data_IF_052378458345
#
_entry.id   IF_052378458345
#
_cell.length_a   1.000
_cell.length_b   1.000
_cell.length_c   1.000
_cell.angle_alpha   90.00
_cell.angle_beta   90.00
_cell.angle_gamma   90.00
#
_symmetry.space_group_name_H-M   'P 1'
#
loop_
_entity.id
_entity.type
_entity.pdbx_description
1 polymer ?
#
# COMPACT_ATOMS: atom_id res chain seq x y z
N UNK A 1 4.60 -2.08 -42.46
CA UNK A 1 4.99 -4.23 -41.97
C UNK A 1 4.15 -3.78 -40.91
N UNK A 2 3.61 -5.21 -40.88
CA UNK A 2 2.53 -5.59 -39.51
C UNK A 2 3.39 -5.52 -37.86
N UNK A 3 4.71 -5.99 -38.45
CA UNK A 3 5.88 -5.86 -37.00
C UNK A 3 5.90 -4.52 -36.21
N UNK A 4 6.31 -3.71 -37.09
CA UNK A 4 6.45 -2.24 -36.62
C UNK A 4 4.96 -1.64 -36.20
N UNK A 5 4.22 -1.66 -36.73
CA UNK A 5 2.55 -1.20 -36.02
C UNK A 5 1.98 -2.10 -34.80
N UNK A 6 2.33 -2.96 -35.07
CA UNK A 6 2.32 -3.66 -33.08
C UNK A 6 3.34 -3.34 -32.20
N UNK A 7 5.08 -2.86 -33.05
CA UNK A 7 5.62 -2.08 -31.67
C UNK A 7 5.06 -0.52 -31.44
N UNK A 8 4.89 -0.28 -32.39
CA UNK A 8 4.53 1.04 -32.29
C UNK A 8 3.22 1.07 -31.20
N UNK A 9 1.82 0.40 -31.30
CA UNK A 9 1.30 0.32 -30.22
C UNK A 9 1.59 0.22 -28.96
N UNK A 10 2.49 -0.64 -29.03
CA UNK A 10 3.17 -0.70 -27.11
C UNK A 10 4.08 0.26 -26.77
N UNK A 11 4.72 0.65 -27.97
CA UNK A 11 5.69 1.74 -27.42
C UNK A 11 5.92 3.34 -27.40
N UNK A 12 5.08 4.27 -27.88
CA UNK A 12 4.56 5.36 -28.55
C UNK A 12 4.08 5.73 -27.10
N UNK A 13 3.50 5.37 -26.07
CA UNK A 13 3.23 5.55 -24.62
C UNK A 13 4.54 6.22 -24.02
N UNK A 14 5.31 5.14 -24.25
CA UNK A 14 7.30 5.46 -24.04
C UNK A 14 7.45 6.61 -24.30
N UNK A 15 7.39 6.84 -25.48
CA UNK A 15 7.50 8.39 -26.44
C UNK A 15 8.40 8.05 -27.28
N UNK A 16 8.66 6.57 -28.16
CA UNK A 16 9.69 5.63 -28.53
C UNK A 16 8.87 5.30 -30.01
N UNK A 17 9.24 5.58 -31.03
CA UNK A 17 8.84 5.37 -32.54
C UNK A 17 9.87 4.39 -33.07
N UNK A 18 9.23 3.40 -33.62
CA UNK A 18 9.74 2.31 -34.46
C UNK A 18 9.80 2.14 -35.86
N UNK A 19 10.99 1.73 -36.36
CA UNK A 19 10.76 1.74 -37.85
C UNK A 19 11.47 0.17 -37.60
N UNK A 20 11.33 -0.85 -38.65
CA UNK A 20 11.50 -2.01 -38.99
C UNK A 20 12.00 -2.32 -40.59
N UNK A 21 12.91 -2.78 -40.80
CA UNK A 21 13.43 -3.12 -41.81
C UNK A 21 13.62 -4.64 -41.99
N UNK A 22 13.66 -5.57 -42.59
CA UNK A 22 13.75 -7.00 -42.87
C UNK A 22 14.38 -7.01 -44.16
N UNK A 23 15.33 -7.65 -44.17
CA UNK A 23 17.06 -8.10 -45.10
C UNK A 23 17.29 -9.50 -44.91
N UNK A 24 16.36 -10.15 -45.74
CA UNK A 24 16.46 -11.97 -45.50
C UNK A 24 15.79 -12.25 -44.39
N UNK A 25 17.20 -12.75 -43.32
CA UNK A 25 16.66 -13.69 -42.35
C UNK A 25 16.70 -12.74 -41.28
N UNK A 26 17.41 -11.28 -41.47
CA UNK A 26 17.46 -10.06 -40.37
C UNK A 26 16.59 -9.07 -40.09
N UNK A 27 15.70 -8.93 -38.93
CA UNK A 27 14.88 -8.25 -38.45
C UNK A 27 15.87 -7.19 -38.31
N UNK A 28 15.93 -5.77 -38.58
CA UNK A 28 16.57 -4.40 -38.03
C UNK A 28 15.36 -3.61 -37.87
N UNK A 29 15.68 -3.20 -36.25
CA UNK A 29 14.33 -2.63 -35.21
C UNK A 29 15.34 -1.35 -35.31
N UNK A 30 14.15 0.11 -35.49
CA UNK A 30 15.08 1.32 -35.54
C UNK A 30 14.25 1.66 -34.54
N UNK A 31 14.76 2.29 -33.09
CA UNK A 31 14.02 3.05 -32.35
C UNK A 31 14.27 4.47 -31.94
N UNK A 32 13.74 5.09 -32.13
CA UNK A 32 13.76 6.72 -31.43
C UNK A 32 12.99 7.15 -30.95
N UNK A 33 13.73 7.80 -29.49
CA UNK A 33 13.01 8.02 -28.30
C UNK A 33 12.65 9.85 -29.15
N UNK A 34 11.87 10.24 -28.05
CA UNK A 34 11.03 11.69 -28.67
C UNK A 34 12.61 12.56 -27.44
N UNK A 35 13.32 12.55 -26.46
CA UNK A 35 14.19 12.98 -25.45
C UNK A 35 15.21 12.75 -25.30
N UNK A 36 15.53 11.66 -26.39
CA UNK A 36 16.85 10.94 -26.01
C UNK A 36 16.96 9.42 -26.71
N UNK A 37 18.31 9.14 -26.88
CA UNK A 37 18.01 7.52 -27.23
C UNK A 37 17.26 7.06 -25.88
N UNK A 38 16.42 5.52 -26.52
CA UNK A 38 15.54 4.36 -26.05
C UNK A 38 17.10 4.03 -24.96
N UNK A 39 16.44 3.81 -23.63
CA UNK A 39 16.96 2.84 -22.64
C UNK A 39 17.53 1.65 -23.82
N UNK A 40 18.67 0.80 -23.69
CA UNK A 40 19.22 -0.24 -24.57
C UNK A 40 18.72 -1.70 -23.88
N UNK A 41 18.63 -1.69 -22.75
CA UNK A 41 18.33 -2.82 -21.80
C UNK A 41 16.93 -3.15 -21.59
N UNK A 42 15.83 -2.22 -21.68
CA UNK A 42 14.53 -2.15 -21.91
C UNK A 42 13.89 -2.83 -23.30
N UNK A 43 14.96 -1.77 -24.13
CA UNK A 43 14.17 -1.87 -25.11
C UNK A 43 14.52 -3.09 -26.16
N UNK A 44 16.03 -3.59 -25.90
CA UNK A 44 16.52 -5.27 -26.72
C UNK A 44 15.52 -6.20 -25.66
N UNK A 45 15.16 -6.52 -24.52
CA UNK A 45 14.52 -7.49 -23.74
C UNK A 45 12.64 -7.03 -24.46
N UNK A 46 12.40 -6.15 -24.42
CA UNK A 46 11.10 -6.10 -25.17
C UNK A 46 11.03 -6.49 -26.82
N UNK A 47 12.03 -6.47 -27.55
CA UNK A 47 12.25 -7.07 -28.80
C UNK A 47 12.31 -8.47 -28.73
N UNK A 48 13.14 -9.05 -27.96
CA UNK A 48 13.40 -10.21 -27.25
C UNK A 48 12.41 -10.75 -27.15
N UNK A 49 11.56 -10.44 -26.14
CA UNK A 49 10.03 -11.04 -25.77
C UNK A 49 9.04 -11.18 -26.90
N UNK A 50 9.20 -10.09 -27.55
CA UNK A 50 8.16 -10.15 -28.62
C UNK A 50 8.06 -10.99 -29.76
N UNK A 51 9.60 -11.14 -30.14
CA UNK A 51 9.71 -11.93 -30.91
C UNK A 51 9.81 -13.35 -30.95
N UNK A 52 9.92 -13.60 -29.69
CA UNK A 52 10.16 -15.18 -28.97
C UNK A 52 8.87 -15.79 -28.82
N UNK A 53 7.88 -14.89 -28.62
CA UNK A 53 6.51 -14.83 -28.19
C UNK A 53 5.51 -15.19 -29.98
N UNK A 54 5.74 -14.20 -30.65
CA UNK A 54 5.83 -14.35 -32.41
C UNK A 54 6.32 -15.86 -32.95
N UNK A 55 7.14 -16.47 -32.36
CA UNK A 55 7.26 -17.98 -33.11
C UNK A 55 7.38 -17.93 -34.40
N UNK A 56 8.70 -16.40 -34.40
CA UNK A 56 8.31 -16.51 -36.51
C UNK A 56 9.64 -17.36 -37.03
N UNK A 57 9.26 -18.30 -37.59
CA UNK A 57 10.66 -19.04 -38.04
C UNK A 57 11.82 -18.42 -38.91
N UNK A 58 10.83 -17.66 -39.68
CA UNK A 58 11.73 -17.44 -40.86
C UNK A 58 13.15 -15.73 -40.69
N UNK A 59 12.27 -15.44 -38.84
CA UNK A 59 13.32 -14.36 -38.73
C UNK A 59 14.68 -14.87 -37.81
N UNK A 60 15.69 -15.09 -38.10
CA UNK A 60 17.02 -16.20 -37.24
C UNK A 60 17.44 -14.59 -36.70
N UNK A 61 18.09 -13.59 -36.65
CA UNK A 61 18.56 -12.83 -36.53
C UNK A 61 17.79 -11.47 -36.28
N UNK A 62 17.92 -10.19 -35.29
CA UNK A 62 17.29 -9.51 -34.70
C UNK A 62 18.41 -8.40 -34.56
N UNK A 63 18.76 -7.03 -34.99
CA UNK A 63 19.28 -6.10 -34.96
C UNK A 63 18.25 -5.15 -34.13
N UNK A 64 18.72 -4.28 -33.03
CA UNK A 64 18.29 -3.34 -32.40
C UNK A 64 19.38 -2.07 -32.43
N UNK A 65 18.60 -1.29 -33.05
CA UNK A 65 19.31 0.15 -32.70
C UNK A 65 18.77 1.06 -32.30
N UNK A 66 19.53 2.13 -31.58
CA UNK A 66 18.55 3.45 -30.54
C UNK A 66 19.04 4.03 -31.28
N UNK A 67 18.34 5.11 -32.07
CA UNK A 67 18.43 6.85 -32.24
C UNK A 67 17.58 7.81 -30.77
N UNK A 68 19.38 8.85 -30.54
CA UNK A 68 18.20 10.06 -30.64
C UNK A 68 17.77 10.84 -31.56
N UNK A 69 17.08 11.52 -30.97
CA UNK A 69 16.10 12.54 -31.61
C UNK A 69 17.03 13.20 -33.21
N UNK A 70 16.34 13.04 -34.63
CA UNK A 70 17.15 13.38 -35.59
C UNK A 70 18.10 13.15 -36.01
N UNK A 71 18.96 12.30 -35.07
CA UNK A 71 20.31 11.68 -35.51
C UNK A 71 20.44 10.67 -36.60
N UNK A 72 21.23 11.18 -37.69
CA UNK A 72 21.52 9.91 -38.83
C UNK A 72 22.08 8.50 -38.43
N UNK A 73 22.71 8.75 -37.72
CA UNK A 73 23.58 7.29 -37.20
C UNK A 73 23.34 7.07 -35.56
N UNK A 74 22.83 5.22 -35.30
CA UNK A 74 22.53 4.72 -34.02
C UNK A 74 23.32 5.69 -33.03
N UNK A 75 22.91 5.72 -31.88
CA UNK A 75 23.48 5.85 -30.61
C UNK A 75 23.90 4.86 -29.89
N UNK A 76 23.57 3.38 -30.10
CA UNK A 76 23.41 1.82 -29.72
C UNK A 76 23.19 1.04 -30.77
N UNK A 77 24.08 0.09 -31.15
CA UNK A 77 23.43 -1.30 -31.71
C UNK A 77 23.29 -2.42 -30.68
N UNK A 78 22.74 -3.32 -31.26
CA UNK A 78 22.44 -4.67 -30.09
C UNK A 78 22.00 -5.95 -31.23
N UNK A 79 22.54 -6.79 -31.41
CA UNK A 79 22.05 -8.72 -32.27
C UNK A 79 21.73 -9.28 -30.86
N UNK A 80 21.04 -9.54 -31.52
CA UNK A 80 20.23 -10.60 -30.89
C UNK A 80 19.44 -11.96 -31.70
N UNK A 81 20.34 -13.14 -31.46
CA UNK A 81 20.54 -15.01 -32.03
C UNK A 81 18.94 -14.95 -31.49
N UNK A 82 17.67 -15.45 -32.32
CA UNK A 82 17.12 -16.00 -31.62
C UNK A 82 16.80 -17.66 -31.34
N UNK A 83 17.93 -18.35 -31.39
CA UNK A 83 18.09 -19.89 -31.47
C UNK A 83 18.96 -20.04 -30.47
N UNK A 84 19.45 -19.00 -29.38
CA UNK A 84 20.55 -19.66 -28.00
C UNK A 84 19.19 -19.52 -27.17
N UNK A 85 18.94 -20.70 -26.96
CA UNK A 85 17.94 -20.76 -25.34
C UNK A 85 19.11 -21.25 -24.37
N UNK A 86 19.80 -20.18 -23.94
CA UNK A 86 21.02 -20.23 -22.72
C UNK A 86 20.84 -20.30 -21.61
N UNK A 87 20.53 -21.14 -20.31
CA UNK A 87 20.51 -21.10 -19.24
C UNK A 87 21.65 -20.32 -18.56
N UNK A 88 21.15 -18.93 -17.37
CA UNK A 88 21.95 -18.69 -16.70
C UNK A 88 21.90 -18.89 -15.06
N UNK A 89 22.77 -19.46 -14.86
CA UNK A 89 22.90 -20.17 -13.51
C UNK A 89 22.89 -18.90 -12.33
N UNK A 90 22.41 -18.36 -11.13
CA UNK A 90 23.53 -17.50 -10.18
C UNK A 90 24.66 -18.42 -9.62
N UNK A 91 25.32 -17.27 -9.78
CA UNK A 91 26.48 -17.72 -8.65
C UNK A 91 26.36 -16.57 -7.43
N UNK A 92 26.94 -17.06 -6.44
CA UNK A 92 26.89 -16.18 -5.36
C UNK A 92 27.70 -14.94 -4.58
N UNK A 93 27.52 -13.88 -4.63
CA UNK A 93 28.00 -12.62 -4.00
C UNK A 93 28.40 -12.84 -2.09
N UNK A 94 29.38 -13.45 -1.83
CA UNK A 94 30.47 -13.30 -0.45
C UNK A 94 29.96 -11.98 0.10
N UNK A 95 29.50 -12.02 1.24
CA UNK A 95 29.75 -11.04 2.42
C UNK A 95 31.06 -11.15 3.14
N UNK A 96 31.74 -9.78 3.01
CA UNK A 96 32.47 -9.34 4.26
C UNK A 96 32.03 -8.50 5.08
N UNK A 97 31.66 -8.81 5.81
CA UNK A 97 31.85 -7.29 6.97
C UNK A 97 32.38 -8.40 8.51
N UNK A 98 33.20 -7.53 9.07
CA UNK A 98 34.09 -8.01 10.59
C UNK A 98 33.36 -7.82 11.42
N UNK A 99 33.83 -8.15 12.83
CA UNK A 99 33.11 -7.98 13.71
C UNK A 99 34.46 -7.98 14.73
N UNK A 100 35.58 -7.86 15.63
CA UNK A 100 36.32 -7.58 16.71
C UNK A 100 35.61 -6.71 17.62
N UNK A 101 35.48 -7.39 18.86
CA UNK A 101 35.86 -6.67 19.82
C UNK A 101 34.79 -7.40 21.05
N UNK A 102 35.59 -8.44 21.85
CA UNK A 102 35.84 -7.82 23.26
C UNK A 102 34.70 -7.84 24.03
N UNK A 103 35.08 -8.85 25.08
CA UNK A 103 35.38 -8.10 26.59
C UNK A 103 34.08 -9.39 27.76
N UNK A 104 34.50 -10.56 27.70
CA UNK A 104 34.19 -11.05 29.28
C UNK A 104 34.83 -10.85 30.01
N UNK A 105 34.04 -10.44 31.11
CA UNK A 105 34.60 -10.48 32.55
C UNK A 105 34.28 -11.11 33.90
N UNK A 106 35.29 -11.73 34.43
CA UNK A 106 35.13 -12.87 35.56
C UNK A 106 34.87 -12.02 36.65
N UNK A 107 33.69 -12.66 37.18
CA UNK A 107 34.17 -12.49 38.97
C UNK A 107 32.68 -13.57 39.61
N UNK A 108 33.61 -14.82 40.27
CA UNK A 108 32.93 -15.40 40.64
C UNK A 108 33.20 -14.96 42.19
N UNK A 109 31.88 -15.12 43.31
CA UNK A 109 32.49 -14.93 44.51
C UNK A 109 31.42 -15.39 45.70
N UNK A 110 31.69 -16.57 45.88
CA UNK A 110 30.77 -17.07 47.18
C UNK A 110 30.79 -16.74 48.50
N UNK A 111 29.72 -16.74 49.11
CA UNK A 111 29.37 -17.45 50.41
C UNK A 111 29.36 -16.39 51.63
N UNK A 112 28.76 -16.55 52.42
CA UNK A 112 28.51 -16.79 53.80
C UNK A 112 27.59 -15.60 54.70
N UNK A 113 26.97 -16.32 55.65
CA UNK A 113 26.15 -15.70 56.88
C UNK A 113 24.83 -15.55 57.12
N UNK A 114 24.56 -16.66 57.65
CA UNK A 114 23.63 -16.84 58.95
C UNK A 114 23.18 -15.32 59.68
N UNK A 115 21.95 -15.07 60.35
CA UNK A 115 21.22 -15.91 61.08
C UNK A 115 20.03 -15.96 61.38
N UNK A 116 18.43 -16.28 61.44
CA UNK A 116 17.57 -16.68 62.35
C UNK A 116 16.72 -15.19 62.69
N UNK A 117 15.24 -15.67 62.85
CA UNK A 117 15.20 -14.83 63.94
C UNK A 117 13.25 -15.52 63.97
N UNK A 118 12.81 -15.86 64.82
CA UNK A 118 11.05 -16.61 65.01
C UNK A 118 9.77 -14.65 65.25
N UNK A 119 8.88 -15.42 64.61
CA UNK A 119 7.51 -15.23 65.38
C UNK A 119 6.34 -14.94 64.77
N UNK A 120 5.73 -16.12 64.36
CA UNK A 120 4.69 -15.86 65.05
C UNK A 120 3.69 -14.96 65.27
N UNK A 121 2.58 -15.04 64.44
CA UNK A 121 1.29 -13.39 64.61
C UNK A 121 0.65 -14.16 63.84
N UNK A 122 -0.56 -15.20 64.04
CA UNK A 122 -1.82 -15.54 63.38
C UNK A 122 -3.00 -14.11 63.93
N UNK A 123 -3.40 -13.84 62.71
CA UNK A 123 -4.64 -12.72 63.23
C UNK A 123 -5.56 -13.33 62.02
N UNK A 124 -6.48 -14.12 62.18
CA UNK A 124 -7.59 -14.12 61.19
C UNK A 124 -8.77 -12.95 61.48
N UNK A 125 -8.50 -12.01 60.70
CA UNK A 125 -9.97 -11.00 60.66
C UNK A 125 -11.10 -10.81 59.25
N UNK A 126 -11.61 -11.86 59.38
CA UNK A 126 -12.99 -12.08 58.63
C UNK A 126 -13.85 -10.35 58.56
N UNK A 127 -13.29 -9.29 58.06
CA UNK A 127 -14.23 -8.91 57.61
C UNK A 127 -14.62 -8.39 56.23
N UNK A 128 -15.58 -9.24 55.49
CA UNK A 128 -16.10 -8.80 54.42
C UNK A 128 -16.50 -7.98 54.12
N UNK A 129 -15.43 -7.10 53.44
CA UNK A 129 -15.06 -5.85 52.46
C UNK A 129 -15.89 -6.22 51.47
N UNK A 130 -16.84 -5.96 50.97
CA UNK A 130 -17.91 -5.95 49.62
C UNK A 130 -16.46 -5.04 48.96
N UNK A 131 -16.31 -5.32 47.99
CA UNK A 131 -15.05 -5.14 47.07
C UNK A 131 -15.97 -4.06 46.16
N UNK A 132 -16.32 -3.08 46.97
CA UNK A 132 -16.52 -2.12 45.60
C UNK A 132 -15.37 -2.11 44.75
N UNK A 133 -16.18 -2.39 43.63
CA UNK A 133 -15.51 -2.20 42.19
C UNK A 133 -14.87 -0.99 41.72
N UNK A 134 -14.05 -0.02 42.54
CA UNK A 134 -13.60 1.04 42.58
C UNK A 134 -12.84 1.48 41.38
N UNK A 135 -12.76 2.18 40.87
CA UNK A 135 -11.87 2.71 39.71
C UNK A 135 -10.72 2.88 40.32
N UNK A 136 -9.76 2.11 40.39
CA UNK A 136 -8.37 2.09 40.84
C UNK A 136 -7.18 3.09 40.05
N UNK A 137 -6.66 3.83 40.10
CA UNK A 137 -5.71 4.61 39.46
C UNK A 137 -4.83 3.49 38.84
N UNK A 138 -4.66 2.53 39.40
CA UNK A 138 -3.52 1.55 38.40
C UNK A 138 -4.00 0.75 37.59
N UNK A 139 -5.52 0.75 37.78
CA UNK A 139 -6.24 -0.03 36.85
C UNK A 139 -6.70 1.00 35.36
N UNK A 140 -7.34 2.15 35.69
CA UNK A 140 -7.21 3.01 34.80
C UNK A 140 -5.93 3.14 33.83
N UNK A 141 -4.75 3.26 35.04
CA UNK A 141 -3.48 3.15 34.10
C UNK A 141 -3.52 2.32 33.37
N UNK A 142 -3.44 0.90 33.91
CA UNK A 142 -3.40 -0.03 32.82
C UNK A 142 -4.21 -0.10 31.97
N UNK A 143 -5.57 0.22 31.70
CA UNK A 143 -6.30 0.30 30.70
C UNK A 143 -6.00 0.97 29.37
N UNK A 144 -5.77 2.16 29.91
CA UNK A 144 -5.02 3.37 28.89
C UNK A 144 -3.80 3.13 28.60
N UNK A 145 -2.61 2.43 29.29
CA UNK A 145 -2.06 1.99 28.61
C UNK A 145 -2.03 0.76 27.42
N UNK A 146 -2.71 -0.36 27.82
CA UNK A 146 -2.92 -1.35 26.62
C UNK A 146 -3.89 -0.60 25.23
N UNK A 147 -4.92 0.11 25.73
CA UNK A 147 -5.36 0.10 24.99
C UNK A 147 -4.80 1.53 23.94
N UNK A 148 -4.33 1.95 24.25
CA UNK A 148 -2.77 2.75 23.34
C UNK A 148 -1.90 2.36 22.92
N UNK A 149 -1.62 1.25 23.15
CA UNK A 149 -0.62 0.50 22.72
C UNK A 149 -1.62 -0.46 21.33
N UNK A 150 -2.42 -0.54 21.59
CA UNK A 150 -3.16 -1.22 20.87
C UNK A 150 -3.96 -0.52 19.10
N UNK A 151 -3.94 0.99 19.94
CA UNK A 151 -4.65 1.49 18.90
C UNK A 151 -3.36 2.11 17.93
N UNK A 152 -2.01 2.49 18.76
CA UNK A 152 -0.82 2.95 17.94
C UNK A 152 -0.17 1.39 17.23
N UNK A 153 0.06 0.64 17.59
CA UNK A 153 0.43 -0.87 17.09
C UNK A 153 -0.21 -0.51 15.47
N UNK A 154 -1.82 -0.76 15.70
CA UNK A 154 -2.77 -0.32 14.63
C UNK A 154 -2.98 0.73 13.86
N UNK A 155 -2.05 1.75 13.93
CA UNK A 155 -2.13 2.94 13.29
C UNK A 155 -1.04 2.65 12.46
N UNK A 156 0.39 2.41 13.26
CA UNK A 156 1.35 2.00 12.91
C UNK A 156 1.84 0.99 11.79
N UNK A 157 0.35 0.19 12.06
CA UNK A 157 0.58 -1.37 11.01
C UNK A 157 -0.10 -1.16 9.44
N UNK A 158 -1.42 -0.01 10.17
CA UNK A 158 -1.74 0.52 8.64
C UNK A 158 -0.85 1.75 7.80
N UNK A 159 -0.38 2.33 8.56
CA UNK A 159 0.84 3.31 8.00
C UNK A 159 1.57 2.06 6.76
N UNK A 160 2.16 1.46 7.67
CA UNK A 160 3.29 0.59 6.76
C UNK A 160 2.43 -0.25 5.69
N UNK A 161 1.20 -0.72 6.10
CA UNK A 161 0.68 -1.32 4.84
C UNK A 161 0.62 -0.27 3.51
N UNK A 162 -0.24 0.83 4.04
CA UNK A 162 -0.74 1.78 3.03
C UNK A 162 0.80 2.32 2.31
N UNK A 163 2.07 2.72 2.93
CA UNK A 163 2.93 2.64 2.38
C UNK A 163 3.84 1.57 1.55
N UNK A 164 3.70 0.61 1.89
CA UNK A 164 4.53 -0.50 1.48
C UNK A 164 3.65 -0.67 -0.01
N UNK A 165 2.53 -0.65 0.04
CA UNK A 165 1.43 -0.22 -0.96
C UNK A 165 2.13 0.53 -2.01
N UNK A 166 1.82 2.04 -1.68
CA UNK A 166 2.15 3.18 -2.85
C UNK A 166 3.99 2.84 -3.36
N UNK A 167 4.87 2.32 -2.47
CA UNK A 167 5.80 2.29 -2.91
C UNK A 167 6.81 1.21 -3.57
N UNK A 168 5.61 -0.25 -3.28
CA UNK A 168 6.56 -1.70 -4.28
C UNK A 168 4.93 -1.92 -4.87
N UNK A 169 4.00 -2.33 -4.11
CA UNK A 169 2.62 -2.83 -5.43
C UNK A 169 1.72 -2.44 -5.98
N UNK A 170 1.57 -1.01 -6.31
CA UNK A 170 1.16 -0.45 -7.15
C UNK A 170 2.12 0.53 -8.14
N UNK A 171 3.52 0.72 -7.93
CA UNK A 171 4.66 0.53 -9.06
C UNK A 171 4.85 -0.10 -10.07
N UNK A 172 4.18 -1.22 -10.02
CA UNK A 172 4.41 -2.70 -11.47
C UNK A 172 3.33 -2.18 -12.25
N UNK A 173 3.57 -2.14 -13.19
CA UNK A 173 2.87 -1.39 -14.80
C UNK A 173 1.77 -2.60 -15.02
N UNK A 174 0.54 -2.17 -15.50
CA UNK A 174 -0.67 -2.45 -15.45
C UNK A 174 -1.50 -3.67 -14.01
N UNK A 175 -0.73 -4.19 -13.65
CA UNK A 175 -0.96 -4.93 -12.43
C UNK A 175 -1.61 -3.81 -11.43
N UNK A 176 -0.40 -3.17 -11.00
CA UNK A 176 -0.47 -2.13 -9.64
C UNK A 176 -1.92 -1.67 -9.70
N UNK A 177 -2.05 -1.07 -10.49
CA UNK A 177 -3.73 -0.23 -11.02
C UNK A 177 -4.92 -0.79 -10.90
N UNK A 178 -4.52 -2.35 -11.53
CA UNK A 178 -6.33 -2.84 -11.17
C UNK A 178 -5.92 -3.29 -9.52
N UNK A 179 -4.95 -3.95 -9.03
CA UNK A 179 -4.88 -4.24 -7.77
C UNK A 179 -4.91 -3.02 -6.70
N UNK A 180 -4.81 -1.98 -7.16
CA UNK A 180 -5.31 -0.42 -6.42
C UNK A 180 -6.47 0.12 -6.22
N UNK A 181 -7.25 -0.30 -7.84
CA UNK A 181 -8.60 -0.10 -7.64
C UNK A 181 -9.43 -1.11 -6.97
N UNK A 182 -9.14 -2.53 -6.69
CA UNK A 182 -9.81 -3.35 -5.51
C UNK A 182 -9.15 -2.96 -4.36
N UNK A 183 -8.34 -2.79 -3.95
CA UNK A 183 -7.60 -1.65 -2.72
C UNK A 183 -6.90 -3.43 -1.78
N UNK A 184 -6.64 -4.44 -2.47
CA UNK A 184 -6.66 -5.13 -1.78
C UNK A 184 -5.70 -5.91 -0.97
N UNK A 185 -4.78 -4.69 -0.71
CA UNK A 185 -4.16 -4.37 0.98
C UNK A 185 -5.36 -4.27 2.08
N UNK A 186 -6.11 -3.70 1.85
CA UNK A 186 -7.31 -3.54 3.01
C UNK A 186 -7.98 -5.00 2.93
N UNK A 187 -7.71 -5.90 2.71
CA UNK A 187 -7.62 -7.37 3.40
C UNK A 187 -7.22 -7.52 4.49
N UNK A 188 -5.54 -7.39 4.27
CA UNK A 188 -4.77 -7.42 5.41
C UNK A 188 -5.32 -6.45 6.81
N UNK A 189 -6.02 -5.98 6.19
CA UNK A 189 -6.37 -4.64 7.36
C UNK A 189 -7.28 -5.60 8.46
N UNK A 190 -7.79 -7.04 7.99
CA UNK A 190 -8.99 -7.42 9.21
C UNK A 190 -8.18 -8.37 10.01
N UNK A 191 -7.02 -8.68 9.92
CA UNK A 191 -5.65 -9.35 10.75
C UNK A 191 -5.43 -7.87 11.96
N UNK A 192 -5.31 -6.96 11.30
CA UNK A 192 -4.99 -5.89 11.99
C UNK A 192 -5.99 -5.19 13.05
N UNK A 193 -7.07 -5.05 12.29
CA UNK A 193 -8.44 -4.58 13.13
C UNK A 193 -8.89 -5.77 13.97
N UNK A 194 -8.33 -7.36 13.89
CA UNK A 194 -8.40 -8.51 14.92
C UNK A 194 -7.52 -8.20 15.96
N UNK A 195 -6.16 -7.54 15.89
CA UNK A 195 -5.21 -7.41 16.81
C UNK A 195 -6.08 -6.10 17.52
N UNK A 196 -6.26 -5.33 16.96
CA UNK A 196 -7.11 -3.99 17.54
C UNK A 196 -8.53 -4.70 18.62
N UNK A 197 -9.18 -5.25 18.14
CA UNK A 197 -10.48 -5.58 18.99
C UNK A 197 -9.90 -6.53 19.88
N UNK A 198 -9.22 -7.40 19.73
CA UNK A 198 -8.51 -7.91 21.17
C UNK A 198 -7.68 -7.59 22.55
N UNK A 199 -7.33 -6.55 21.23
CA UNK A 199 -6.16 -5.58 22.93
C UNK A 199 -7.44 -4.74 23.37
N UNK A 200 -8.57 -4.51 22.49
CA UNK A 200 -9.23 -3.51 23.16
C UNK A 200 -9.93 -4.35 23.95
N UNK A 201 -9.73 -5.66 23.68
CA UNK A 201 -11.24 -6.30 24.60
C UNK A 201 -10.10 -6.47 26.11
N UNK A 202 -9.23 -6.98 26.03
CA UNK A 202 -8.64 -7.11 27.16
C UNK A 202 -8.24 -5.83 27.65
N UNK A 203 -7.41 -4.99 27.37
CA UNK A 203 -7.93 -3.81 27.97
C UNK A 203 -8.99 -3.45 28.82
N UNK A 204 -10.16 -3.71 27.98
CA UNK A 204 -11.78 -3.55 28.77
C UNK A 204 -11.87 -4.35 29.69
N UNK A 205 -11.61 -5.98 30.03
CA UNK A 205 -11.45 -6.38 30.98
C UNK A 205 -10.34 -6.21 32.07
N UNK A 206 -9.69 -4.97 32.29
CA UNK A 206 -8.88 -4.14 33.30
C UNK A 206 -9.91 -3.99 34.40
N UNK A 207 -11.07 -2.94 33.70
CA UNK A 207 -11.79 -2.06 34.06
C UNK A 207 -13.02 -3.21 35.12
N UNK A 208 -13.65 -2.80 35.91
CA UNK A 208 -14.63 -3.70 36.23
C UNK A 208 -16.19 -3.60 35.43
N UNK A 209 -16.53 -4.83 34.95
CA UNK A 209 -17.86 -4.51 34.96
C UNK A 209 -19.25 -4.07 34.56
N UNK A 210 -20.05 -3.43 33.90
CA UNK A 210 -20.02 -3.10 32.84
C UNK A 210 -19.62 -1.77 32.51
N UNK A 211 -18.99 -0.64 33.24
CA UNK A 211 -18.27 0.17 32.44
C UNK A 211 -17.15 0.04 31.56
N UNK A 212 -16.01 -0.62 31.98
CA UNK A 212 -15.14 -1.08 31.18
C UNK A 212 -15.28 -1.33 29.77
N UNK A 213 -16.26 -2.39 29.33
CA UNK A 213 -16.75 -2.53 28.52
C UNK A 213 -17.30 -1.78 27.89
N UNK A 214 -18.24 -0.87 28.52
CA UNK A 214 -18.62 0.23 27.73
C UNK A 214 -17.85 1.56 27.17
N UNK A 215 -17.10 2.11 28.36
CA UNK A 215 -15.71 2.86 27.81
C UNK A 215 -15.28 2.62 26.93
N UNK A 216 -14.81 1.20 26.69
CA UNK A 216 -13.68 1.29 25.43
C UNK A 216 -14.49 0.99 24.29
N UNK A 217 -15.53 0.41 24.59
CA UNK A 217 -16.28 0.70 23.25
C UNK A 217 -16.45 1.78 22.37
N UNK A 218 -16.67 2.85 23.54
CA UNK A 218 -16.81 4.22 22.92
C UNK A 218 -15.55 4.87 22.46
N UNK A 219 -14.77 4.29 22.80
CA UNK A 219 -12.98 4.55 22.07
C UNK A 219 -13.08 4.16 20.95
N UNK A 220 -13.46 2.90 20.71
CA UNK A 220 -13.76 2.11 19.20
C UNK A 220 -14.32 2.61 18.58
N UNK A 221 -15.67 2.78 19.32
CA UNK A 221 -16.33 3.96 17.87
C UNK A 221 -15.70 4.95 17.11
N UNK A 222 -15.03 5.89 17.91
CA UNK A 222 -14.28 6.80 17.29
C UNK A 222 -13.16 6.44 16.83
N UNK A 223 -11.84 5.66 17.05
CA UNK A 223 -10.91 5.08 17.35
C UNK A 223 -11.06 4.67 15.86
N UNK A 224 -11.85 3.47 15.36
CA UNK A 224 -12.00 2.60 14.29
C UNK A 224 -12.60 3.18 13.12
N UNK A 225 -13.04 4.38 13.00
CA UNK A 225 -13.10 5.28 11.56
C UNK A 225 -12.20 5.94 11.88
N UNK A 226 -11.40 6.53 12.72
CA UNK A 226 -9.79 7.13 12.30
C UNK A 226 -8.97 6.40 11.95
N UNK A 227 -8.64 5.04 12.02
CA UNK A 227 -7.77 3.92 11.96
C UNK A 227 -7.87 4.10 10.27
N UNK A 228 -9.06 3.78 10.02
CA UNK A 228 -9.71 3.61 9.00
C UNK A 228 -9.70 4.44 7.80
N UNK A 229 -9.70 5.61 8.06
CA UNK A 229 -8.70 6.86 7.90
C UNK A 229 -7.12 7.02 7.07
N UNK A 230 -7.00 6.33 7.84
CA UNK A 230 -4.71 6.51 7.63
C UNK A 230 -4.73 6.20 6.49
N UNK A 231 -5.14 5.00 5.93
CA UNK A 231 -4.94 4.85 4.27
C UNK A 231 -5.12 5.74 3.22
N UNK A 232 -6.57 6.34 3.59
CA UNK A 232 -6.58 7.70 2.33
C UNK A 232 -5.43 8.45 2.86
N UNK A 233 -5.37 8.70 3.79
CA UNK A 233 -4.42 9.79 4.48
C UNK A 233 -3.09 10.11 3.81
N UNK A 234 -2.61 8.71 3.76
CA UNK A 234 -1.34 8.05 3.10
C UNK A 234 -1.39 8.34 2.07
N UNK A 235 -2.09 8.16 1.43
CA UNK A 235 -2.02 8.00 -0.05
C UNK A 235 -2.04 9.43 -0.85
N UNK A 236 -3.26 10.35 0.06
CA UNK A 236 -2.87 11.77 -0.28
C UNK A 236 -1.78 12.18 -0.04
N UNK A 237 -0.88 11.66 0.45
CA UNK A 237 0.38 12.44 1.23
C UNK A 237 1.02 12.46 -0.14
N UNK A 238 1.81 10.78 -0.19
CA UNK A 238 2.04 10.50 -1.35
C UNK A 238 2.21 10.66 -2.71
N UNK A 239 0.49 11.28 -3.03
CA UNK A 239 0.23 12.30 -4.01
C UNK A 239 0.53 13.59 -4.25
N UNK A 240 0.64 14.35 -3.53
CA UNK A 240 1.00 15.74 -3.15
C UNK A 240 2.97 15.66 -3.05
N UNK A 241 2.91 14.47 -2.34
CA UNK A 241 4.56 14.85 -2.54
C UNK A 241 5.13 13.80 -4.14
N UNK A 242 4.79 12.89 -4.93
CA UNK A 242 4.75 12.78 -6.17
C UNK A 242 4.34 13.49 -7.05
N UNK A 243 3.69 14.94 -6.85
CA UNK A 243 3.50 15.66 -7.97
C UNK A 243 4.37 17.14 -7.41
N UNK A 244 4.92 16.97 -6.08
CA UNK A 244 6.03 18.09 -5.83
C UNK A 244 7.21 17.30 -6.74
N UNK A 245 7.64 16.00 -6.68
CA UNK A 245 8.71 15.20 -7.21
C UNK A 245 8.85 15.82 -8.45
N UNK A 246 7.62 15.49 -9.40
CA UNK A 246 7.05 15.35 -10.61
C UNK A 246 7.66 16.96 -11.37
N UNK A 247 6.73 17.87 -10.61
CA UNK A 247 6.83 19.22 -11.26
C UNK A 247 8.27 19.87 -10.93
N UNK A 248 8.56 19.42 -9.41
CA UNK A 248 10.30 19.87 -9.33
C UNK A 248 9.75 21.16 -8.18
N UNK A 249 8.31 21.14 -7.68
CA UNK A 249 8.12 22.47 -6.67
C UNK A 249 8.17 21.70 -5.28
N UNK A 250 7.58 22.71 -4.39
CA UNK A 250 7.93 22.05 -3.02
C UNK A 250 6.89 21.39 -2.94
N UNK A 251 6.23 20.16 -1.69
CA UNK A 251 5.15 20.19 -1.51
C UNK A 251 4.15 20.82 -1.03
N UNK A 252 4.42 21.85 -0.37
CA UNK A 252 3.45 23.08 -0.15
C UNK A 252 2.35 23.61 -0.59
N UNK A 253 3.48 23.26 -2.35
CA UNK A 253 2.94 24.68 -3.56
C UNK A 253 2.05 23.14 -4.42
N UNK A 254 2.52 22.05 -4.50
CA UNK A 254 1.56 21.12 -4.63
C UNK A 254 0.67 20.63 -4.17
N UNK A 255 0.66 20.75 -2.81
CA UNK A 255 -0.73 20.93 -1.87
C UNK A 255 -1.87 21.26 -2.27
N UNK A 256 -1.70 22.92 -2.52
CA UNK A 256 -2.48 24.20 -2.96
C UNK A 256 -2.85 24.09 -4.56
N UNK A 257 -1.71 23.51 -5.54
CA UNK A 257 -1.98 22.98 -6.86
C UNK A 257 -3.69 21.87 -6.43
N UNK A 258 -3.58 20.80 -5.69
CA UNK A 258 -3.47 19.56 -5.18
C UNK A 258 -5.68 19.68 -4.98
N UNK A 259 -5.39 20.38 -3.50
CA UNK A 259 -6.87 21.44 -3.46
C UNK A 259 -7.31 21.78 -4.42
N UNK A 260 -6.84 22.60 -4.89
CA UNK A 260 -8.04 23.43 -5.73
C UNK A 260 -7.88 22.87 -7.19
N UNK A 261 -7.58 21.85 -7.29
CA UNK A 261 -8.31 20.71 -8.18
C UNK A 261 -8.92 19.86 -7.49
N UNK A 262 -9.03 19.47 -6.18
CA UNK A 262 -9.79 18.82 -5.69
C UNK A 262 -11.21 19.69 -5.42
N UNK A 263 -11.26 20.75 -4.93
CA UNK A 263 -12.30 21.71 -5.16
C UNK A 263 -13.63 22.03 -6.64
N UNK A 264 -12.86 22.22 -7.60
CA UNK A 264 -13.05 22.37 -8.83
C UNK A 264 -13.63 20.67 -9.21
N UNK A 265 -13.58 19.92 -8.94
CA UNK A 265 -13.69 18.29 -9.67
C UNK A 265 -14.82 17.44 -8.95
N UNK A 266 -14.86 17.67 -7.19
CA UNK A 266 -15.67 17.03 -6.34
C UNK A 266 -16.48 18.13 -5.00
N UNK A 267 -16.16 19.31 -5.38
CA UNK A 267 -16.37 20.57 -4.63
C UNK A 267 -15.96 20.35 -3.05
N UNK A 268 -15.29 19.57 -3.20
CA UNK A 268 -14.26 19.82 -1.53
C UNK A 268 -12.96 19.59 -1.70
N UNK A 269 -12.39 20.13 -0.45
CA UNK A 269 -10.71 20.06 -0.67
C UNK A 269 -10.22 19.03 0.84
N UNK A 270 -8.97 18.94 0.82
CA UNK A 270 -8.34 18.33 1.55
C UNK A 270 -8.50 16.98 1.78
N UNK A 271 -8.97 15.53 2.91
CA UNK A 271 -8.44 14.21 2.69
C UNK A 271 -10.07 14.01 2.16
N UNK A 272 -11.13 14.94 2.46
CA UNK A 272 -12.36 14.18 2.22
C UNK A 272 -12.18 14.58 0.67
N UNK A 273 -11.77 15.68 0.36
CA UNK A 273 -12.16 15.88 -1.05
C UNK A 273 -10.75 14.61 -1.93
N UNK A 274 -10.15 14.76 -1.07
CA UNK A 274 -9.20 13.28 -2.06
C UNK A 274 -10.47 12.23 -1.95
N UNK A 275 -10.80 11.42 -0.53
CA UNK A 275 -11.91 10.71 -0.22
C UNK A 275 -12.66 10.33 -1.64
N UNK A 276 -13.55 11.40 -1.47
CA UNK A 276 -14.55 11.61 -2.62
C UNK A 276 -14.07 11.31 -4.70
N UNK A 277 -13.59 12.04 -4.98
CA UNK A 277 -12.65 12.04 -6.15
C UNK A 277 -11.85 10.65 -6.38
N UNK A 278 -11.00 9.93 -5.41
CA UNK A 278 -10.69 8.70 -5.44
C UNK A 278 -11.70 7.49 -5.55
N UNK A 279 -12.98 7.72 -5.19
CA UNK A 279 -14.47 7.18 -5.14
C UNK A 279 -14.48 6.59 -7.12
N UNK A 280 -14.48 7.81 -7.77
CA UNK A 280 -15.05 8.64 -8.94
C UNK A 280 -14.02 7.98 -10.27
N UNK A 281 -12.80 8.75 -9.97
CA UNK A 281 -11.51 8.78 -10.56
C UNK A 281 -10.31 7.96 -10.27
N UNK A 282 -9.90 6.50 -10.92
CA UNK A 282 -8.95 5.56 -10.32
C UNK A 282 -7.26 6.51 -10.75
N UNK A 283 -7.21 7.28 -11.52
CA UNK A 283 -5.73 8.14 -11.44
C UNK A 283 -5.74 9.38 -10.65
N UNK A 284 -4.58 9.46 -10.16
CA UNK A 284 -4.15 10.80 -9.61
C UNK A 284 -2.95 11.64 -10.77
N UNK A 285 -3.57 12.62 -11.05
CA UNK A 285 -2.96 13.59 -12.05
C UNK A 285 -1.85 13.97 -10.85
N UNK A 286 -0.30 14.05 -11.63
CA UNK A 286 0.59 14.50 -11.10
C UNK A 286 0.92 15.58 -11.70
N UNK A 287 0.71 15.93 -12.91
CA UNK A 287 1.20 17.32 -13.97
C UNK A 287 -0.19 18.12 -13.87
N UNK A 288 0.33 19.45 -13.64
CA UNK A 288 -1.10 20.52 -14.05
C UNK A 288 -1.76 19.78 -15.44
N UNK A 289 -1.15 19.65 -16.66
CA UNK A 289 -1.61 19.19 -18.18
C UNK A 289 -2.46 18.09 -18.14
N UNK A 290 -2.14 16.84 -17.13
CA UNK A 290 -3.07 15.54 -16.75
C UNK A 290 -4.02 16.03 -16.00
N UNK A 291 -4.20 16.83 -14.90
CA UNK A 291 -5.21 17.60 -14.68
C UNK A 291 -6.56 18.07 -15.55
N UNK A 292 -6.23 18.28 -16.69
CA UNK A 292 -7.13 19.15 -17.72
C UNK A 292 -7.97 17.68 -18.69
N UNK A 293 -6.22 16.94 -18.76
CA UNK A 293 -7.37 15.88 -19.60
C UNK A 293 -7.50 14.72 -19.28
N UNK A 294 -7.17 14.26 -18.09
CA UNK A 294 -7.63 13.05 -17.42
C UNK A 294 -9.53 12.97 -16.97
N UNK A 295 -9.36 14.19 -16.83
CA UNK A 295 -11.78 14.26 -16.99
C UNK A 295 -12.61 14.18 -17.89
N UNK A 296 -11.56 14.58 -18.94
CA UNK A 296 -12.19 14.12 -20.44
C UNK A 296 -12.09 13.01 -20.96
N UNK A 297 -10.74 11.99 -21.09
CA UNK A 297 -10.77 10.99 -21.24
C UNK A 297 -11.70 10.10 -20.77
N UNK A 298 -11.75 10.28 -19.35
CA UNK A 298 -12.62 9.46 -18.19
C UNK A 298 -13.89 9.73 -18.57
N UNK A 299 -14.45 10.88 -18.73
CA UNK A 299 -15.50 11.22 -19.56
C UNK A 299 -15.90 10.81 -21.38
N UNK A 300 -14.69 10.36 -22.23
CA UNK A 300 -14.98 10.03 -23.41
C UNK A 300 -15.22 8.02 -23.21
N UNK A 301 -14.91 7.23 -22.12
CA UNK A 301 -14.80 6.05 -22.23
C UNK A 301 -15.76 5.56 -21.22
N UNK A 302 -16.28 6.47 -20.51
CA UNK A 302 -17.67 6.38 -19.96
C UNK A 302 -19.61 6.88 -20.84
N UNK A 303 -18.54 7.93 -21.67
CA UNK A 303 -19.75 7.77 -23.42
C UNK A 303 -20.22 6.53 -24.19
N UNK A 304 -18.31 6.23 -24.42
CA UNK A 304 -18.43 4.89 -25.16
C UNK A 304 -19.05 3.85 -24.35
N UNK A 305 -19.16 3.35 -22.82
CA UNK A 305 -19.58 2.20 -22.55
C UNK A 305 -21.13 2.82 -22.42
N UNK A 306 -21.61 3.56 -22.52
CA UNK A 306 -23.12 4.27 -22.25
C UNK A 306 -23.57 3.76 -23.24
N UNK A 307 -23.13 3.96 -24.72
CA UNK A 307 -23.30 3.99 -26.49
C UNK A 307 -23.46 2.81 -26.25
N UNK A 308 -22.37 1.36 -26.37
CA UNK A 308 -22.49 -0.03 -26.06
C UNK A 308 -23.53 -0.57 -24.99
N UNK A 309 -23.50 -0.42 -24.00
CA UNK A 309 -25.00 -0.57 -22.53
C UNK A 309 -26.03 -0.30 -23.51
N UNK A 310 -26.13 1.13 -24.38
CA UNK A 310 -27.56 1.52 -24.33
C UNK A 310 -27.94 2.40 -23.13
N UNK A 311 -26.90 2.72 -21.80
CA UNK A 311 -27.71 3.64 -21.07
C UNK A 311 -27.17 5.15 -21.10
N UNK A 312 -27.41 5.64 -20.05
CA UNK A 312 -27.18 6.93 -20.39
C UNK A 312 -25.86 6.88 -19.49
N UNK A 313 -25.22 7.88 -19.75
CA UNK A 313 -23.72 8.07 -19.45
C UNK A 313 -23.77 8.82 -17.61
N UNK A 314 -25.00 8.98 -17.10
CA UNK A 314 -25.13 9.30 -15.39
C UNK A 314 -25.38 8.29 -15.14
N UNK A 315 -26.10 6.93 -15.51
CA UNK A 315 -26.08 6.15 -14.79
C UNK A 315 -25.32 5.32 -14.71
N UNK A 316 -24.06 5.10 -15.39
CA UNK A 316 -22.94 4.21 -15.80
C UNK A 316 -21.60 4.87 -14.39
N UNK A 317 -22.13 6.08 -14.68
CA UNK A 317 -21.05 6.99 -13.72
C UNK A 317 -21.64 6.60 -12.13
N UNK A 318 -22.59 6.68 -12.13
CA UNK A 318 -23.39 6.49 -11.00
C UNK A 318 -23.18 5.00 -10.61
N UNK A 319 -23.25 3.93 -11.02
CA UNK A 319 -23.25 2.89 -10.86
C UNK A 319 -21.38 2.49 -10.40
N UNK A 320 -20.57 2.77 -11.59
CA UNK A 320 -19.30 2.86 -11.37
C UNK A 320 -19.00 3.73 -9.58
N UNK A 321 -19.30 4.77 -9.57
CA UNK A 321 -19.14 5.72 -8.36
C UNK A 321 -19.96 4.47 -7.33
N UNK A 322 -20.82 4.38 -7.19
CA UNK A 322 -21.38 2.99 -6.37
C UNK A 322 -21.16 1.94 -6.13
N UNK A 323 -20.02 1.66 -6.62
CA UNK A 323 -19.55 0.46 -6.89
C UNK A 323 -17.92 0.45 -6.10
N UNK A 324 -17.85 1.45 -6.06
CA UNK A 324 -16.20 2.07 -5.47
C UNK A 324 -16.84 2.04 -4.18
N UNK A 325 -18.03 3.05 -3.88
CA UNK A 325 -18.45 3.03 -2.31
C UNK A 325 -18.74 1.92 -1.75
N UNK A 326 -19.15 0.77 -2.58
CA UNK A 326 -20.02 -0.25 -1.86
C UNK A 326 -18.12 -1.43 -1.35
N UNK A 327 -17.71 -1.19 -2.14
CA UNK A 327 -16.37 -2.09 -1.79
C UNK A 327 -15.55 -1.30 -0.58
N UNK A 328 -15.57 0.05 -0.39
CA UNK A 328 -15.29 1.04 0.66
C UNK A 328 -15.94 0.07 2.05
N UNK A 329 -17.24 0.48 1.80
CA UNK A 329 -18.48 0.07 2.52
C UNK A 329 -18.18 -1.15 3.18
N UNK A 330 -18.15 -2.40 2.34
CA UNK A 330 -18.01 -3.31 2.97
C UNK A 330 -16.24 -4.06 3.01
N UNK A 331 -15.13 -3.06 3.03
CA UNK A 331 -14.29 -3.08 4.28
C UNK A 331 -14.56 -2.47 5.15
N UNK A 332 -15.09 -1.66 5.47
CA UNK A 332 -15.31 -0.73 6.61
C UNK A 332 -15.96 -1.99 7.48
N UNK A 333 -17.01 -2.60 6.97
CA UNK A 333 -18.55 -2.81 7.70
C UNK A 333 -17.62 -4.79 8.35
N UNK A 334 -16.76 -4.92 7.56
CA UNK A 334 -15.67 -6.33 7.79
C UNK A 334 -14.82 -5.77 8.90
N UNK A 335 -14.11 -4.49 8.52
CA UNK A 335 -13.25 -4.13 9.95
C UNK A 335 -13.64 -3.98 10.95
N UNK A 336 -15.01 -3.55 10.87
CA UNK A 336 -16.27 -3.13 12.33
C UNK A 336 -16.50 -4.43 12.53
N UNK A 337 -16.68 -5.76 12.01
CA UNK A 337 -17.10 -6.94 12.26
C UNK A 337 -16.00 -7.88 13.00
N UNK A 338 -15.00 -7.85 12.31
CA UNK A 338 -13.37 -7.92 12.74
C UNK A 338 -13.71 -7.82 13.89
N UNK A 339 -12.80 -6.33 14.30
CA UNK A 339 -12.82 -6.01 15.51
C UNK A 339 -14.05 -6.37 16.54
N UNK A 340 -15.57 -6.32 16.47
CA UNK A 340 -16.03 -6.35 17.45
C UNK A 340 -16.30 -8.07 17.62
N UNK A 341 -16.00 -8.99 16.83
CA UNK A 341 -15.76 -10.43 17.08
C UNK A 341 -14.52 -10.58 18.28
N UNK A 342 -13.22 -9.77 17.90
CA UNK A 342 -12.51 -10.30 18.96
C UNK A 342 -11.98 -9.75 19.87
N UNK A 343 -12.95 -8.22 19.76
CA UNK A 343 -13.34 -7.26 21.25
C UNK A 343 -14.12 -7.81 22.09
N UNK A 344 -14.83 -9.08 21.83
CA UNK A 344 -16.00 -9.87 22.35
C UNK A 344 -14.81 -10.99 23.09
N UNK A 345 -14.18 -11.98 22.55
CA UNK A 345 -12.95 -13.02 22.47
C UNK A 345 -11.82 -12.52 23.71
N UNK A 346 -11.38 -11.07 23.20
CA UNK A 346 -10.14 -10.56 24.24
C UNK A 346 -11.08 -10.30 25.28
N UNK A 347 -12.13 -9.62 26.22
CA UNK A 347 -13.48 -9.17 26.81
C UNK A 347 -13.11 -10.50 28.06
N UNK A 348 -13.40 -11.46 27.38
CA UNK A 348 -13.58 -13.21 27.77
C UNK A 348 -12.18 -13.58 28.51
N UNK A 349 -11.21 -12.61 27.81
CA UNK A 349 -9.74 -13.17 28.12
C UNK A 349 -9.36 -12.18 29.84
N UNK A 350 -9.83 -11.52 29.38
CA UNK A 350 -9.62 -9.77 30.05
C UNK A 350 -10.25 -10.65 31.63
N UNK A 351 -10.86 -10.79 31.33
CA UNK A 351 -11.88 -11.31 32.49
C UNK A 351 -11.26 -12.66 33.02
N UNK A 352 -11.17 -13.52 32.96
CA UNK A 352 -10.32 -14.33 33.27
C UNK A 352 -8.97 -14.21 34.01
N UNK A 353 -8.30 -12.99 33.38
CA UNK A 353 -7.10 -13.14 33.54
C UNK A 353 -7.23 -11.79 34.87
N UNK A 354 -8.13 -11.00 35.28
CA UNK A 354 -8.42 -9.53 35.81
C UNK A 354 -9.22 -10.63 36.93
N UNK A 355 -10.01 -11.61 37.00
CA UNK A 355 -10.44 -12.31 38.07
C UNK A 355 -12.03 -11.90 38.21
N UNK A 356 -12.69 -11.19 37.21
CA UNK A 356 -13.67 -11.03 36.83
C UNK A 356 -14.30 -12.01 36.53
N UNK A 357 -15.67 -12.26 37.45
CA UNK A 357 -16.29 -13.77 36.59
C UNK A 357 -18.13 -13.82 35.97
#
# INVERSE_FOLDING_TARGET
MAIARLMNQSLEPAGVQVRTDLVQDCLTVMAAGELGPPDQDFLVDFVRRGMLGLAAPVVRRVVVQGYAPGAAAPSWQMGIDLQDTGTIAPRPLVTNSANSANRSRRAGGANSGQLSGQLSGRSVVHTVAATDATLSTPRVVGWVSILALAIGATAAARWAIAWLGETNIYEVAYVGHFLRSLEILELLNLLVFAVLGMGAGIAAGVLPPPRGQQLTALVLAVAVPGLFAIAPAVRQQAWINRAADHQRITPEQAKIQVERFLSKQVGQSGLWGFYTYSARYPELPLAPDAMREIPTIDRQVKATLANLLRWQTKSIEQLLEGCTWGVRGFYLLLAVLTTLTHFQQGLRYGWRWFGWR
#
